data_IF_897368499560
#
_entry.id   IF_897368499560
#
_cell.length_a   1.000
_cell.length_b   1.000
_cell.length_c   1.000
_cell.angle_alpha   90.00
_cell.angle_beta   90.00
_cell.angle_gamma   90.00
#
_symmetry.space_group_name_H-M   'P 1'
#
loop_
_entity.id
_entity.type
_entity.pdbx_description
1 polymer ?
#
# COMPACT_ATOMS: atom_id res chain seq x y z
N UNK A 1 -34.83 25.51 -9.07
CA UNK A 1 -34.46 24.22 -8.33
C UNK A 1 -33.17 23.44 -8.64
N UNK A 2 -32.35 23.54 -10.01
CA UNK A 2 -32.03 22.92 -10.61
C UNK A 2 -30.15 23.00 -10.20
N UNK A 3 -29.74 24.32 -9.83
CA UNK A 3 -28.86 25.20 -9.88
C UNK A 3 -27.88 25.33 -8.11
N UNK A 4 -28.39 23.98 -7.58
CA UNK A 4 -27.91 24.38 -5.65
C UNK A 4 -27.17 23.25 -6.07
N UNK A 5 -26.66 22.40 -6.75
CA UNK A 5 -26.22 21.05 -6.67
C UNK A 5 -24.54 21.27 -7.17
N UNK A 6 -23.82 22.16 -7.47
CA UNK A 6 -22.87 22.42 -7.89
C UNK A 6 -22.13 22.12 -6.50
N UNK A 7 -21.80 21.33 -5.90
CA UNK A 7 -21.29 20.45 -5.49
C UNK A 7 -19.79 20.44 -5.85
N UNK A 8 -18.68 21.29 -4.70
CA UNK A 8 -17.01 21.26 -5.30
C UNK A 8 -16.47 19.83 -5.53
N UNK A 9 -16.34 19.59 -6.41
CA UNK A 9 -15.91 17.69 -7.00
C UNK A 9 -14.99 18.06 -6.43
N UNK A 10 -14.53 17.53 -4.95
CA UNK A 10 -13.84 17.25 -3.97
C UNK A 10 -12.46 16.23 -4.62
N UNK A 11 -11.24 16.57 -5.24
CA UNK A 11 -10.20 15.69 -5.77
C UNK A 11 -10.23 14.36 -4.50
N UNK A 12 -10.33 13.24 -5.12
CA UNK A 12 -10.17 12.14 -4.22
C UNK A 12 -8.80 12.20 -3.77
N UNK A 13 -8.75 10.83 -2.59
CA UNK A 13 -7.48 10.45 -2.83
C UNK A 13 -7.19 8.90 -3.51
N UNK A 14 -6.26 9.54 -3.92
CA UNK A 14 -6.00 8.22 -4.83
C UNK A 14 -5.12 7.04 -4.35
N UNK A 15 -4.59 5.93 -4.54
CA UNK A 15 -3.96 4.51 -4.21
C UNK A 15 -3.25 4.23 -4.92
N UNK A 16 -2.22 3.85 -4.30
CA UNK A 16 -0.95 2.71 -4.34
C UNK A 16 -1.41 1.39 -3.71
N UNK A 17 -1.68 0.39 -4.57
CA UNK A 17 -2.36 -0.29 -4.32
C UNK A 17 -1.45 -1.96 -4.24
N UNK A 18 -1.50 -3.00 -4.13
CA UNK A 18 -0.93 -4.49 -4.45
C UNK A 18 0.18 -4.98 -4.05
N UNK A 19 0.53 -6.23 -4.13
CA UNK A 19 1.24 -7.01 -3.56
C UNK A 19 2.49 -6.38 -2.83
N UNK A 20 2.81 -6.48 -1.41
CA UNK A 20 3.61 -5.85 -0.53
C UNK A 20 4.97 -6.41 -1.12
N UNK A 21 6.17 -5.62 -0.93
CA UNK A 21 7.63 -6.41 -1.79
C UNK A 21 7.79 -6.43 -3.10
N UNK A 22 6.60 -5.34 -3.64
CA UNK A 22 6.62 -5.43 -5.10
C UNK A 22 6.98 -3.46 -6.01
N UNK A 23 7.84 -3.34 -4.88
CA UNK A 23 8.37 -1.72 -5.39
C UNK A 23 7.52 -0.70 -4.53
N UNK A 24 6.22 -0.54 -4.08
CA UNK A 24 5.03 0.10 -3.57
C UNK A 24 5.10 1.47 -2.87
N UNK A 25 6.61 1.02 -1.99
CA UNK A 25 7.24 1.96 -1.53
C UNK A 25 8.72 3.05 -2.35
N UNK A 26 8.93 2.60 -3.09
CA UNK A 26 10.31 3.40 -4.05
C UNK A 26 9.05 3.88 -4.86
N UNK A 27 7.99 3.61 -5.35
CA UNK A 27 6.93 4.40 -6.84
C UNK A 27 6.29 5.71 -5.53
N UNK A 28 6.08 5.28 -4.48
CA UNK A 28 5.78 6.41 -3.69
C UNK A 28 6.42 7.52 -3.16
N UNK A 29 7.64 6.97 -2.88
CA UNK A 29 8.80 8.01 -2.76
C UNK A 29 9.11 8.81 -3.71
N UNK A 30 9.28 8.69 -5.25
CA UNK A 30 9.39 9.23 -6.61
C UNK A 30 7.86 10.13 -6.39
N UNK A 31 6.62 9.86 -6.27
CA UNK A 31 5.64 10.64 -6.18
C UNK A 31 5.56 11.37 -5.43
N UNK A 32 6.14 11.19 -3.85
CA UNK A 32 6.13 12.41 -3.14
C UNK A 32 6.92 13.32 -3.20
N UNK A 33 8.08 13.11 -4.63
CA UNK A 33 9.08 14.02 -4.88
C UNK A 33 8.64 14.91 -5.77
N UNK A 34 7.33 14.82 -6.55
CA UNK A 34 7.36 15.51 -7.13
C UNK A 34 6.10 17.00 -6.82
N UNK A 35 6.03 17.81 -6.78
CA UNK A 35 6.21 19.35 -6.82
C UNK A 35 4.58 19.09 -6.57
N UNK A 36 3.58 18.59 -7.35
CA UNK A 36 2.18 18.49 -6.86
C UNK A 36 1.48 17.60 -6.38
N UNK A 37 2.09 16.55 -5.77
CA UNK A 37 1.57 15.50 -5.19
C UNK A 37 2.29 15.23 -4.03
N UNK A 38 1.15 15.17 -2.87
CA UNK A 38 1.41 13.80 -2.01
C UNK A 38 1.15 12.64 -2.08
N UNK A 39 2.19 11.97 -1.61
CA UNK A 39 2.50 9.95 -1.54
C UNK A 39 2.33 9.88 0.03
N UNK A 40 1.45 9.04 0.51
CA UNK A 40 1.39 9.19 2.14
C UNK A 40 2.14 7.74 2.03
N UNK A 41 2.76 7.26 3.24
CA UNK A 41 2.95 5.70 3.61
C UNK A 41 1.91 5.36 4.28
N UNK A 42 1.83 4.13 4.15
CA UNK A 42 0.70 2.87 5.36
C UNK A 42 0.03 3.69 6.15
N UNK A 43 -0.86 4.13 6.40
CA UNK A 43 -1.37 5.51 7.09
C UNK A 43 -3.03 4.23 6.60
N UNK A 44 -3.52 3.61 8.08
CA UNK A 44 -4.84 2.95 7.75
C UNK A 44 -5.89 3.77 8.44
N UNK A 45 -5.81 5.06 8.35
CA UNK A 45 -6.98 5.82 9.31
C UNK A 45 -8.47 5.68 8.68
N UNK A 46 -8.17 5.53 7.56
CA UNK A 46 -9.54 5.37 6.21
C UNK A 46 -10.15 4.54 6.79
N UNK A 47 -9.93 3.33 6.70
CA UNK A 47 -10.46 1.87 6.76
C UNK A 47 -10.68 1.91 7.94
N UNK A 48 -10.12 2.11 9.25
CA UNK A 48 -9.76 2.39 10.60
C UNK A 48 -10.85 3.13 11.36
N UNK A 49 -11.02 4.03 10.43
CA UNK A 49 -12.41 5.12 10.75
C UNK A 49 -13.58 5.13 10.11
N UNK A 50 -13.78 4.36 9.21
CA UNK A 50 -14.93 4.43 7.81
C UNK A 50 -15.84 4.08 8.39
N UNK A 51 -15.73 2.66 9.50
CA UNK A 51 -17.58 2.20 10.13
C UNK A 51 -17.98 2.95 11.14
N UNK A 52 -16.94 3.67 11.79
CA UNK A 52 -17.51 4.44 12.97
C UNK A 52 -17.98 5.88 12.26
N UNK A 53 -17.21 6.73 11.33
CA UNK A 53 -17.81 7.67 10.90
C UNK A 53 -17.94 8.44 9.39
N UNK A 54 -18.18 6.67 8.80
CA UNK A 54 -18.42 7.33 7.54
C UNK A 54 -19.80 7.55 7.30
N UNK A 55 -20.84 8.15 8.05
CA UNK A 55 -22.42 8.64 8.17
C UNK A 55 -22.08 10.43 8.71
N UNK A 56 -20.87 10.45 9.29
CA UNK A 56 -20.61 11.93 10.17
C UNK A 56 -20.66 12.57 8.77
N UNK A 57 -21.00 13.45 9.60
CA UNK A 57 -21.26 15.08 8.96
C UNK A 57 -20.46 16.32 9.44
N UNK A 58 -19.92 15.82 11.33
CA UNK A 58 -19.89 16.80 11.75
C UNK A 58 -18.31 16.73 12.52
N UNK A 59 -17.29 16.96 12.19
CA UNK A 59 -15.80 16.40 13.16
C UNK A 59 -15.53 17.67 14.43
N UNK A 60 -16.39 17.67 14.82
CA UNK A 60 -15.80 17.80 16.55
C UNK A 60 -14.65 17.63 17.06
N UNK A 61 -14.36 18.41 18.12
CA UNK A 61 -12.64 17.99 18.43
C UNK A 61 -12.77 16.63 19.56
N UNK A 62 -14.10 16.21 19.96
CA UNK A 62 -13.79 14.48 20.40
C UNK A 62 -12.91 13.56 19.50
N UNK A 63 -13.96 14.01 17.88
CA UNK A 63 -13.77 12.85 16.97
C UNK A 63 -12.39 13.02 16.71
N UNK A 64 -11.75 14.58 16.56
CA UNK A 64 -10.80 14.87 15.97
C UNK A 64 -9.29 14.72 16.93
N UNK A 65 -9.74 14.51 18.26
CA UNK A 65 -8.63 13.55 19.15
C UNK A 65 -8.46 12.39 19.19
N UNK A 66 -9.56 11.36 18.87
CA UNK A 66 -9.25 10.11 18.42
C UNK A 66 -8.63 10.02 17.16
N UNK A 67 -8.75 10.73 16.10
CA UNK A 67 -7.75 10.44 15.09
C UNK A 67 -6.37 11.39 15.49
N UNK A 68 -5.81 12.09 16.64
CA UNK A 68 -5.10 12.09 16.83
C UNK A 68 -4.25 11.45 17.70
N UNK A 69 -4.67 10.37 18.59
CA UNK A 69 -4.29 9.64 19.66
C UNK A 69 -3.89 8.58 18.52
N UNK A 70 -4.85 8.34 17.67
CA UNK A 70 -4.36 7.13 16.00
C UNK A 70 -2.97 7.26 15.82
N UNK A 71 -2.60 8.73 15.77
CA UNK A 71 -1.39 9.17 14.89
C UNK A 71 -0.46 9.32 16.01
N UNK A 72 -0.52 9.65 16.89
CA UNK A 72 0.50 9.00 18.16
C UNK A 72 0.55 7.86 18.21
N UNK A 73 -0.06 7.01 18.27
CA UNK A 73 0.34 5.33 18.27
C UNK A 73 0.90 5.02 17.19
N UNK A 74 0.52 5.57 16.07
CA UNK A 74 1.28 5.03 14.44
C UNK A 74 2.64 5.59 15.02
N UNK A 75 2.75 6.53 15.41
CA UNK A 75 4.52 7.28 15.49
C UNK A 75 5.12 6.60 16.10
N UNK A 76 4.27 6.02 17.54
CA UNK A 76 5.37 5.16 18.31
C UNK A 76 5.15 3.89 17.72
N UNK A 77 4.59 2.96 16.64
CA UNK A 77 4.83 1.92 16.84
C UNK A 77 5.57 1.71 15.59
N UNK A 78 4.97 2.24 14.02
CA UNK A 78 4.95 2.35 13.27
C UNK A 78 6.29 3.22 12.28
N UNK A 79 6.81 4.23 12.99
CA UNK A 79 7.93 4.98 12.92
C UNK A 79 7.68 5.30 11.68
N UNK A 80 7.06 6.20 10.95
CA UNK A 80 7.44 6.92 9.55
C UNK A 80 8.28 8.53 9.80
N UNK A 81 9.19 8.47 9.68
CA UNK A 81 9.88 9.50 9.98
C UNK A 81 9.21 10.76 8.80
N UNK A 82 8.73 10.23 8.04
CA UNK A 82 8.63 11.48 6.68
C UNK A 82 7.00 11.69 7.48
N UNK A 83 6.00 11.41 8.49
CA UNK A 83 5.29 12.45 9.09
C UNK A 83 5.83 13.16 10.26
N UNK A 84 5.61 14.59 10.16
CA UNK A 84 6.35 15.31 10.95
C UNK A 84 4.55 16.14 10.61
N UNK A 85 3.91 16.24 11.46
CA UNK A 85 2.61 16.75 11.30
C UNK A 85 2.28 17.51 13.07
N UNK A 86 1.59 18.59 13.04
CA UNK A 86 1.28 19.32 14.63
C UNK A 86 -0.07 19.03 14.59
N UNK A 87 -0.42 18.45 15.72
CA UNK A 87 -1.95 17.92 16.08
C UNK A 87 -2.43 18.79 15.97
N UNK A 88 -2.01 20.28 16.46
CA UNK A 88 -2.83 21.59 16.44
C UNK A 88 -3.67 21.87 15.22
N UNK A 89 -3.08 21.39 13.87
CA UNK A 89 -3.22 21.74 12.37
C UNK A 89 -4.23 20.55 12.13
N UNK A 90 -4.47 19.25 12.79
CA UNK A 90 -5.77 18.39 12.96
C UNK A 90 -7.03 19.40 13.68
N UNK A 91 -6.78 19.70 15.14
CA UNK A 91 -7.78 20.53 15.24
C UNK A 91 -8.40 21.51 15.08
N UNK A 92 -7.45 21.98 13.60
CA UNK A 92 -7.72 23.01 13.16
C UNK A 92 -8.41 23.35 12.07
N UNK A 93 -8.69 21.74 11.27
CA UNK A 93 -9.80 21.19 10.24
C UNK A 93 -11.33 21.38 10.20
N UNK A 94 -12.09 21.70 9.55
CA UNK A 94 -13.43 22.65 9.73
C UNK A 94 -14.30 21.40 10.14
N UNK A 95 -14.79 21.77 10.73
CA UNK A 95 -15.88 20.27 11.48
C UNK A 95 -16.89 19.65 10.36
N UNK A 96 -17.29 20.94 9.50
CA UNK A 96 -18.49 20.54 8.98
C UNK A 96 -18.11 19.68 7.50
N UNK A 97 -18.11 18.59 7.65
CA UNK A 97 -17.82 18.02 6.38
C UNK A 97 -17.94 16.31 6.35
N UNK A 98 -17.94 16.06 4.75
CA UNK A 98 -18.09 14.18 5.13
C UNK A 98 -16.81 13.88 5.63
N UNK A 99 -17.09 12.47 5.85
CA UNK A 99 -16.01 11.52 6.30
C UNK A 99 -14.38 11.99 5.16
N UNK A 100 -15.35 11.82 3.82
CA UNK A 100 -14.07 11.36 2.92
C UNK A 100 -13.19 13.05 2.61
N UNK A 101 -13.85 14.05 2.66
CA UNK A 101 -13.79 15.29 2.99
C UNK A 101 -12.39 15.41 4.11
N UNK A 102 -13.25 15.32 5.26
CA UNK A 102 -12.29 15.08 6.65
C UNK A 102 -10.60 14.13 6.67
N UNK A 103 -10.76 13.22 6.02
CA UNK A 103 -9.93 12.09 5.55
C UNK A 103 -8.53 12.80 4.19
N UNK A 104 -9.39 13.72 3.61
CA UNK A 104 -8.34 14.25 2.51
C UNK A 104 -7.72 15.38 3.19
N UNK A 105 -8.32 16.44 3.94
CA UNK A 105 -8.33 17.45 4.92
C UNK A 105 -6.79 16.88 5.84
N UNK A 106 -6.64 15.84 6.61
CA UNK A 106 -5.51 14.96 7.65
C UNK A 106 -4.37 14.64 6.71
N UNK A 107 -4.54 14.17 5.36
CA UNK A 107 -3.91 14.02 4.83
C UNK A 107 -3.01 15.25 3.76
N UNK A 108 -3.27 16.46 4.03
CA UNK A 108 -2.63 17.73 3.99
C UNK A 108 -2.13 18.26 5.07
N UNK A 109 -3.04 18.07 6.33
CA UNK A 109 -2.12 18.87 7.46
C UNK A 109 -0.59 17.96 7.83
N UNK A 110 -0.79 16.53 7.27
CA UNK A 110 0.26 15.17 7.65
C UNK A 110 1.51 15.40 6.29
N UNK A 111 1.28 16.37 5.64
CA UNK A 111 2.66 16.67 4.87
C UNK A 111 2.88 17.77 4.50
N UNK A 112 2.50 18.65 5.11
CA UNK A 112 2.80 20.31 5.30
C UNK A 112 3.53 20.92 3.83
N UNK A 113 2.64 20.40 2.70
CA UNK A 113 3.55 20.58 1.27
C UNK A 113 2.10 21.37 0.68
N UNK A 114 2.77 22.62 0.29
CA UNK A 114 2.17 23.81 -0.57
C UNK A 114 1.58 23.09 -1.77
N UNK A 115 0.58 23.90 -2.64
CA UNK A 115 -0.02 23.71 -4.11
C UNK A 115 0.12 22.33 -4.39
N UNK A 116 -0.75 21.49 -3.43
CA UNK A 116 -1.13 20.08 -3.45
C UNK A 116 -2.29 20.28 -5.14
N UNK A 117 -2.06 19.42 -5.94
CA UNK A 117 -3.13 18.98 -6.82
C UNK A 117 -3.78 17.01 -6.38
N UNK A 118 -2.92 16.44 -6.29
CA UNK A 118 -3.34 15.00 -6.12
C UNK A 118 -2.29 14.17 -4.78
N UNK A 119 -3.26 13.83 -4.30
CA UNK A 119 -3.30 13.08 -2.78
C UNK A 119 -2.99 11.62 -3.08
N UNK A 120 -2.09 10.48 -3.12
CA UNK A 120 -2.17 9.24 -3.05
C UNK A 120 -1.50 8.67 -1.90
N UNK A 121 -2.27 7.63 -1.73
CA UNK A 121 -2.15 6.76 0.06
C UNK A 121 -1.37 5.44 -0.51
N UNK A 122 -0.29 5.03 -0.15
CA UNK A 122 0.14 3.93 -0.41
C UNK A 122 -0.26 2.87 0.49
N UNK A 123 -1.11 2.08 0.41
CA UNK A 123 -1.15 0.78 1.21
C UNK A 123 -1.58 -0.41 0.10
N UNK A 124 -0.40 -1.30 0.73
CA UNK A 124 -0.73 -2.60 0.08
C UNK A 124 -1.85 -3.55 0.30
N UNK A 125 -2.10 -3.30 1.75
CA UNK A 125 -3.64 -3.76 2.33
C UNK A 125 -4.96 -3.15 1.65
N UNK A 126 -4.85 -2.15 1.40
CA UNK A 126 -5.91 -1.61 1.01
C UNK A 126 -6.49 -2.05 -0.41
N UNK A 127 -5.62 -2.99 -1.33
CA UNK A 127 -6.59 -3.75 -2.31
C UNK A 127 -7.36 -4.97 -1.58
N UNK A 128 -7.11 -5.70 -0.84
CA UNK A 128 -8.09 -6.64 -0.25
C UNK A 128 -9.40 -5.28 0.12
N UNK A 129 -9.38 -4.24 0.00
CA UNK A 129 -10.52 -2.95 0.84
C UNK A 129 -10.99 -2.59 -0.45
N UNK A 130 -10.46 -2.76 -1.73
CA UNK A 130 -10.70 -1.83 -2.83
C UNK A 130 -11.94 -1.39 -2.91
N UNK A 131 -12.97 -2.43 -2.85
CA UNK A 131 -14.34 -2.15 -2.95
C UNK A 131 -15.23 -1.02 -1.97
N UNK A 132 -14.39 -0.76 -1.31
CA UNK A 132 -14.92 -0.09 -0.03
C UNK A 132 -13.96 1.76 0.15
N UNK A 133 -12.86 1.30 -0.73
CA UNK A 133 -12.35 2.78 -0.91
C UNK A 133 -12.92 3.18 -2.25
N UNK A 134 -13.63 2.48 -3.41
CA UNK A 134 -14.51 3.11 -4.13
C UNK A 134 -15.78 3.58 -3.42
N UNK A 135 -16.25 3.16 -3.03
CA UNK A 135 -17.54 3.67 -1.96
C UNK A 135 -17.28 4.93 -1.90
N UNK A 136 -16.15 4.68 -0.95
CA UNK A 136 -15.49 6.15 -0.19
C UNK A 136 -15.37 7.64 -1.37
N UNK A 137 -14.40 7.10 -1.98
CA UNK A 137 -14.35 7.96 -3.49
C UNK A 137 -14.06 7.26 -4.62
N UNK A 138 -15.78 7.41 -5.18
CA UNK A 138 -15.98 6.85 -6.53
C UNK A 138 -15.06 7.36 -7.85
N UNK A 139 -14.26 8.28 -7.73
CA UNK A 139 -13.27 8.68 -8.71
C UNK A 139 -11.80 8.74 -8.74
N UNK A 140 -11.83 7.97 -7.57
CA UNK A 140 -10.30 7.34 -6.97
C UNK A 140 -9.88 6.39 -8.16
N UNK A 141 -8.07 7.20 -8.47
CA UNK A 141 -7.68 6.49 -9.35
C UNK A 141 -6.52 5.13 -8.22
N UNK A 142 -7.03 3.99 -9.04
CA UNK A 142 -5.58 2.94 -8.28
C UNK A 142 -4.32 2.47 -9.02
N UNK A 143 -3.08 2.85 -8.68
CA UNK A 143 -2.11 2.37 -9.36
C UNK A 143 -1.99 0.86 -8.37
N UNK A 144 -2.36 -0.27 -9.37
CA UNK A 144 -2.08 -1.63 -9.16
C UNK A 144 -0.66 -2.13 -9.09
N UNK A 145 0.56 -1.46 -8.27
CA UNK A 145 1.99 -2.36 -8.76
C UNK A 145 2.52 -3.69 -7.91
N UNK A 146 2.31 -4.33 -9.14
CA UNK A 146 2.43 -5.73 -9.11
C UNK A 146 4.18 -5.94 -9.60
N UNK A 147 4.42 -6.95 -8.91
CA UNK A 147 5.66 -7.96 -9.08
C UNK A 147 5.22 -9.60 -9.84
N UNK A 148 6.66 -9.84 -10.56
CA UNK A 148 6.72 -11.55 -10.79
C UNK A 148 6.22 -12.03 -9.44
N UNK A 149 5.75 -13.44 -9.27
CA UNK A 149 5.05 -13.89 -7.90
C UNK A 149 6.31 -14.88 -7.98
N UNK A 150 6.97 -14.85 -8.52
CA UNK A 150 8.48 -15.58 -8.59
C UNK A 150 9.73 -14.44 -7.82
N UNK A 151 8.96 -13.70 -8.30
CA UNK A 151 10.48 -12.46 -7.55
C UNK A 151 9.85 -12.17 -6.25
N UNK A 152 8.57 -12.43 -5.93
CA UNK A 152 7.83 -12.24 -4.76
C UNK A 152 7.87 -12.77 -3.92
N UNK A 153 8.19 -14.08 -3.97
CA UNK A 153 7.49 -15.25 -3.29
C UNK A 153 9.35 -15.48 -2.88
N UNK A 154 10.36 -15.33 -3.23
CA UNK A 154 11.71 -14.98 -3.01
C UNK A 154 12.00 -14.05 -2.14
N UNK A 155 11.69 -12.68 -1.93
CA UNK A 155 12.07 -11.33 -1.75
C UNK A 155 11.16 -11.78 0.12
N UNK A 156 9.88 -12.24 -0.22
CA UNK A 156 9.51 -13.05 0.98
C UNK A 156 10.16 -14.24 1.66
N UNK A 157 10.62 -14.82 1.20
CA UNK A 157 11.45 -16.35 1.86
C UNK A 157 13.08 -15.75 2.31
N UNK A 158 13.86 -14.30 1.77
CA UNK A 158 14.83 -14.03 2.13
C UNK A 158 14.63 -12.61 3.20
N UNK A 159 12.76 -12.33 3.86
CA UNK A 159 12.96 -11.39 4.66
C UNK A 159 13.11 -12.26 5.88
N UNK A 160 13.81 -11.13 6.95
CA UNK A 160 14.01 -11.56 8.70
C UNK A 160 12.95 -10.84 9.53
N UNK A 161 11.73 -11.04 8.77
CA UNK A 161 10.56 -10.27 9.41
C UNK A 161 10.31 -11.78 10.80
N UNK A 162 9.93 -11.58 11.88
CA UNK A 162 9.77 -12.20 12.77
C UNK A 162 8.25 -12.95 13.04
N UNK A 163 7.13 -11.77 12.36
CA UNK A 163 6.53 -12.74 11.82
C UNK A 163 6.32 -13.88 10.99
N UNK A 164 7.37 -13.39 10.09
CA UNK A 164 7.98 -14.57 8.75
C UNK A 164 8.69 -16.01 9.31
N UNK A 165 8.66 -16.15 10.30
CA UNK A 165 9.84 -17.12 10.57
C UNK A 165 9.60 -18.94 10.30
N UNK A 166 8.49 -19.14 9.38
CA UNK A 166 8.41 -20.00 8.52
C UNK A 166 8.52 -19.68 7.11
N UNK A 167 9.55 -20.32 6.24
CA UNK A 167 9.71 -20.31 5.04
C UNK A 167 8.59 -20.79 4.45
N UNK A 168 7.41 -20.58 3.72
CA UNK A 168 6.41 -20.87 3.70
C UNK A 168 6.19 -20.36 1.96
N UNK A 169 6.22 -20.99 1.33
CA UNK A 169 6.47 -20.72 -0.40
C UNK A 169 4.64 -20.76 -0.51
N UNK A 170 4.16 -21.62 -0.26
CA UNK A 170 2.59 -21.42 -0.40
C UNK A 170 1.78 -20.37 -0.09
N UNK A 171 2.16 -19.85 1.34
CA UNK A 171 1.32 -18.93 1.92
C UNK A 171 1.59 -17.52 0.92
N UNK A 172 3.08 -17.48 0.97
CA UNK A 172 2.76 -16.30 -0.39
C UNK A 172 2.91 -15.86 -1.73
N UNK A 173 2.56 -17.48 -2.38
CA UNK A 173 2.19 -17.53 -3.50
C UNK A 173 0.74 -17.52 -3.73
N UNK A 174 -0.08 -18.00 -2.63
CA UNK A 174 -1.69 -18.00 -2.26
C UNK A 174 -1.87 -16.28 -2.08
N UNK A 175 -1.10 -15.47 -1.25
CA UNK A 175 -1.16 -14.42 -0.98
C UNK A 175 -1.16 -13.37 -2.09
N UNK A 176 0.34 -13.85 -3.21
CA UNK A 176 0.34 -13.21 -4.51
C UNK A 176 -1.52 -13.20 -5.00
N UNK A 177 -1.90 -14.49 -5.32
CA UNK A 177 -2.85 -14.44 -6.37
C UNK A 177 -4.32 -13.76 -5.59
N UNK A 178 -4.59 -13.66 -3.96
CA UNK A 178 -5.28 -13.08 -3.93
C UNK A 178 -5.25 -11.38 -3.90
N UNK A 179 -4.15 -10.95 -4.13
CA UNK A 179 -3.93 -9.61 -4.82
C UNK A 179 -4.13 -9.12 -6.41
N UNK A 180 -3.65 -10.36 -7.07
CA UNK A 180 -3.69 -10.30 -8.58
C UNK A 180 -5.18 -10.44 -8.66
N UNK A 181 -5.90 -11.65 -8.02
CA UNK A 181 -7.40 -12.30 -7.86
C UNK A 181 -8.29 -10.36 -7.92
N UNK A 182 -8.03 -9.74 -7.14
CA UNK A 182 -8.98 -8.57 -6.53
C UNK A 182 -8.65 -7.28 -7.85
N UNK A 183 -7.36 -7.24 -8.60
CA UNK A 183 -7.25 -6.89 -9.58
C UNK A 183 -7.86 -6.85 -10.56
N UNK A 184 -8.11 -8.22 -10.98
CA UNK A 184 -8.29 -8.65 -11.90
C UNK A 184 -9.86 -8.83 -12.40
N UNK A 185 -10.72 -8.68 -10.89
CA UNK A 185 -12.13 -8.53 -10.90
C UNK A 185 -12.36 -7.35 -11.06
N UNK A 186 -11.65 -6.09 -10.72
CA UNK A 186 -11.94 -5.06 -10.90
C UNK A 186 -11.87 -4.23 -12.00
N UNK A 187 -10.80 -4.54 -12.95
CA UNK A 187 -10.20 -4.19 -14.03
C UNK A 187 -10.91 -5.06 -15.14
N UNK A 188 -11.61 -6.28 -15.00
CA UNK A 188 -12.80 -6.67 -16.35
C UNK A 188 -14.09 -6.12 -16.22
N UNK A 189 -14.10 -4.91 -14.75
CA UNK A 189 -15.66 -4.26 -14.98
C UNK A 189 -15.33 -2.71 -15.92
N UNK A 190 -14.46 -3.02 -16.81
CA UNK A 190 -14.14 -1.51 -17.71
C UNK A 190 -14.03 -0.78 -16.77
N UNK A 191 -13.17 -0.88 -16.10
CA UNK A 191 -12.67 0.31 -14.79
C UNK A 191 -11.63 1.15 -15.20
N UNK A 192 -11.81 2.13 -15.58
CA UNK A 192 -10.35 2.89 -16.56
C UNK A 192 -9.80 3.98 -14.62
N UNK A 193 -10.30 4.04 -13.97
CA UNK A 193 -9.58 4.15 -12.72
C UNK A 193 -8.61 3.11 -12.48
N UNK A 194 -8.56 2.46 -12.81
CA UNK A 194 -7.12 1.43 -12.56
C UNK A 194 -6.09 1.11 -13.31
N UNK A 195 -4.73 1.28 -13.43
CA UNK A 195 -3.25 1.47 -13.96
C UNK A 195 -2.64 0.04 -13.49
N UNK A 196 -2.29 -0.74 -13.85
CA UNK A 196 -1.20 -1.53 -13.87
C UNK A 196 -0.23 -1.64 -13.92
N UNK A 197 0.62 -1.57 -13.24
CA UNK A 197 2.40 -1.47 -13.40
C UNK A 197 2.99 -2.33 -12.76
N UNK A 198 3.96 -2.83 -13.55
CA UNK A 198 4.53 -4.19 -13.89
C UNK A 198 5.83 -3.85 -13.07
N UNK A 199 6.70 -3.94 -11.95
CA UNK A 199 7.79 -3.50 -11.17
C UNK A 199 9.04 -3.89 -12.15
N UNK A 200 8.75 -4.85 -12.93
CA UNK A 200 9.78 -4.72 -13.89
C UNK A 200 9.87 -3.85 -15.09
N UNK A 201 9.02 -3.67 -15.19
CA UNK A 201 8.94 -2.71 -16.94
C UNK A 201 8.83 -1.16 -15.86
N UNK A 202 8.55 -1.03 -14.70
CA UNK A 202 9.05 0.36 -13.91
C UNK A 202 10.56 0.24 -13.88
N UNK A 203 11.27 -0.49 -13.84
CA UNK A 203 12.52 -0.33 -13.14
C UNK A 203 13.31 -0.73 -14.50
N UNK A 204 13.07 -1.16 -15.64
CA UNK A 204 13.32 -1.18 -17.14
C UNK A 204 13.50 0.23 -17.43
N UNK A 205 12.40 0.78 -17.37
CA UNK A 205 11.90 2.12 -18.40
C UNK A 205 11.08 3.21 -17.41
N UNK A 206 11.81 3.90 -16.36
CA UNK A 206 11.68 4.51 -15.00
C UNK A 206 10.67 5.58 -15.36
N UNK A 207 11.21 6.24 -16.37
CA UNK A 207 10.90 7.87 -16.96
C UNK A 207 9.40 7.20 -17.67
N UNK A 208 9.67 6.73 -18.32
CA UNK A 208 8.76 6.09 -19.37
C UNK A 208 7.30 5.55 -18.40
N UNK A 209 7.07 4.88 -17.31
CA UNK A 209 6.00 4.09 -16.89
C UNK A 209 5.88 5.48 -15.68
N UNK A 210 6.67 5.97 -15.51
CA UNK A 210 6.66 7.74 -14.51
C UNK A 210 5.51 8.58 -15.27
N UNK A 211 5.96 9.01 -16.64
CA UNK A 211 4.96 9.45 -17.71
C UNK A 211 3.84 8.95 -17.81
N UNK A 212 3.49 7.67 -17.73
CA UNK A 212 2.21 7.00 -17.95
C UNK A 212 1.59 7.24 -16.55
N UNK A 213 2.14 6.92 -15.39
CA UNK A 213 1.11 7.34 -13.77
C UNK A 213 1.04 8.62 -13.86
N UNK A 214 1.61 9.87 -13.98
CA UNK A 214 1.63 11.25 -14.21
C UNK A 214 0.43 11.32 -15.31
N UNK A 215 0.17 11.35 -16.58
CA UNK A 215 -0.97 11.19 -17.05
C UNK A 215 -2.43 10.39 -16.50
N UNK A 216 -2.26 9.29 -15.92
CA UNK A 216 -3.44 8.39 -15.84
C UNK A 216 -3.42 9.01 -14.59
N UNK A 217 -3.03 10.17 -13.32
CA UNK A 217 -3.04 10.82 -12.55
C UNK A 217 -3.81 12.39 -12.69
N UNK A 218 -3.66 12.68 -13.96
CA UNK A 218 -3.80 13.81 -14.48
C UNK A 218 -3.02 15.07 -14.39
N UNK A 219 -1.80 14.79 -13.96
CA UNK A 219 -0.83 15.60 -13.33
C UNK A 219 0.28 15.71 -14.88
N UNK A 220 0.97 16.74 -14.84
CA UNK A 220 2.57 17.19 -15.55
C UNK A 220 3.19 16.26 -15.01
N UNK A 221 4.62 15.53 -16.20
CA UNK A 221 5.39 14.98 -15.11
C UNK A 221 6.63 16.16 -15.38
N UNK A 222 7.20 15.69 -13.65
CA UNK A 222 8.04 16.39 -13.39
C UNK A 222 9.30 15.80 -13.14
N UNK A 223 10.83 15.87 -13.64
CA UNK A 223 11.81 15.16 -13.68
C UNK A 223 12.29 15.12 -12.27
N UNK A 224 11.84 15.99 -11.10
CA UNK A 224 12.19 16.16 -9.58
C UNK A 224 12.17 14.88 -9.19
N UNK A 225 11.13 14.03 -9.74
CA UNK A 225 10.87 12.94 -8.94
C UNK A 225 11.93 11.90 -8.93
N UNK A 226 13.03 11.85 -9.76
CA UNK A 226 14.11 10.97 -9.43
C UNK A 226 15.03 11.62 -8.29
N UNK A 227 14.51 12.62 -7.60
CA UNK A 227 15.71 13.87 -6.66
C UNK A 227 15.25 13.24 -5.38
N UNK A 228 14.47 11.95 -5.80
CA UNK A 228 13.80 11.60 -4.00
C UNK A 228 14.99 11.27 -3.14
N UNK A 229 15.88 10.53 -3.80
CA UNK A 229 17.28 10.12 -2.71
C UNK A 229 17.43 10.91 -1.63
N UNK A 230 17.56 12.24 -2.03
CA UNK A 230 18.03 13.66 -1.57
C UNK A 230 17.18 13.84 -0.14
N UNK A 231 15.75 13.54 -0.35
CA UNK A 231 14.81 13.60 1.02
C UNK A 231 14.56 12.60 1.17
N UNK A 232 15.38 11.38 1.18
CA UNK A 232 15.67 9.67 2.30
C UNK A 232 16.63 10.46 2.91
N UNK A 233 17.52 10.93 2.26
CA UNK A 233 18.71 11.20 2.76
C UNK A 233 19.04 12.24 4.08
N UNK A 234 18.29 13.42 4.11
CA UNK A 234 17.57 14.27 4.88
C UNK A 234 16.87 13.86 5.95
N UNK A 235 15.92 12.64 5.76
CA UNK A 235 15.24 11.65 6.60
C UNK A 235 16.25 10.91 7.46
N UNK A 236 16.53 9.85 7.13
CA UNK A 236 17.95 9.17 7.19
C UNK A 236 18.55 9.77 8.74
N UNK A 237 19.10 11.51 8.22
CA UNK A 237 20.14 12.42 9.37
C UNK A 237 19.49 13.26 9.93
N UNK A 238 18.18 13.46 9.66
CA UNK A 238 17.56 14.20 11.03
C UNK A 238 17.50 13.34 12.07
N UNK A 239 16.97 11.87 12.26
CA UNK A 239 16.78 11.06 13.66
C UNK A 239 18.27 10.60 14.36
N UNK A 240 18.36 11.30 15.13
CA UNK A 240 19.38 10.80 16.05
C UNK A 240 19.02 9.25 16.78
N UNK A 241 20.15 8.33 16.24
CA UNK A 241 19.83 7.13 16.71
C UNK A 241 18.76 5.99 15.70
N UNK A 242 18.58 6.75 14.73
CA UNK A 242 17.54 6.14 13.69
C UNK A 242 17.95 4.91 13.33
N UNK A 243 18.85 4.14 13.51
CA UNK A 243 19.19 3.13 12.96
C UNK A 243 19.08 2.07 14.13
N UNK A 244 19.36 2.02 15.41
CA UNK A 244 19.30 1.69 16.70
C UNK A 244 18.24 1.42 17.21
N UNK A 245 17.32 2.56 17.04
CA UNK A 245 15.66 2.69 17.24
C UNK A 245 14.44 2.24 16.30
N UNK A 246 15.14 2.21 15.20
CA UNK A 246 14.40 1.75 14.32
C UNK A 246 15.33 0.82 12.84
N UNK A 247 15.63 -0.10 13.26
CA UNK A 247 16.66 -0.73 12.02
C UNK A 247 16.03 -1.60 10.93
N UNK A 248 14.64 -2.20 10.79
CA UNK A 248 14.33 -2.50 9.46
C UNK A 248 13.86 -1.37 9.07
N UNK A 249 13.67 -0.30 9.48
CA UNK A 249 12.66 1.22 8.50
C UNK A 249 13.97 1.78 7.62
N UNK A 250 15.68 1.74 8.77
CA UNK A 250 16.36 2.22 8.58
C UNK A 250 16.64 1.35 7.21
N UNK A 251 16.75 -0.11 7.40
CA UNK A 251 17.52 -0.83 6.10
C UNK A 251 16.76 -0.56 4.94
N UNK A 252 15.39 -0.41 4.98
CA UNK A 252 14.39 -0.16 3.83
C UNK A 252 14.53 1.55 3.38
N UNK A 253 14.67 2.55 3.98
CA UNK A 253 14.94 3.62 3.23
C UNK A 253 16.88 3.60 2.73
N UNK A 254 17.60 2.82 3.41
CA UNK A 254 18.75 3.06 3.18
C UNK A 254 18.63 1.57 1.56
N UNK A 255 17.49 0.77 1.23
CA UNK A 255 18.27 0.01 0.23
C UNK A 255 17.38 1.03 -0.61
N UNK A 256 16.42 2.23 -0.31
CA UNK A 256 15.86 2.69 -1.67
C UNK A 256 16.91 4.04 -2.07
N UNK A 257 17.95 3.96 -1.26
CA UNK A 257 19.39 4.95 -1.66
C UNK A 257 20.07 4.38 -2.92
N UNK A 258 19.83 3.34 -3.17
CA UNK A 258 20.44 2.15 -4.26
C UNK A 258 19.90 2.99 -5.78
N UNK A 259 20.80 2.73 -6.97
CA UNK A 259 20.36 2.97 -8.49
C UNK A 259 18.80 2.29 -8.45
N UNK A 260 18.02 3.02 -9.11
CA UNK A 260 17.11 2.64 -9.81
C UNK A 260 17.60 1.45 -11.00
N UNK A 261 17.32 -0.07 -10.99
CA UNK A 261 17.64 -1.00 -11.74
C UNK A 261 17.00 -2.11 -11.43
N UNK A 262 16.82 -2.72 -12.81
CA UNK A 262 16.35 -4.06 -12.94
C UNK A 262 17.20 -5.25 -12.56
N UNK A 263 18.62 -5.25 -12.17
CA UNK A 263 19.48 -6.16 -12.28
C UNK A 263 19.18 -7.09 -11.00
N UNK A 264 18.43 -6.55 -10.05
CA UNK A 264 17.98 -7.66 -9.08
C UNK A 264 16.53 -8.21 -9.20
N UNK A 265 15.46 -7.98 -10.17
CA UNK A 265 14.17 -8.36 -10.52
C UNK A 265 13.94 -9.86 -10.59
N UNK A 266 15.13 -10.26 -11.38
CA UNK A 266 15.22 -11.81 -12.07
C UNK A 266 16.42 -12.19 -11.13
N UNK A 267 16.58 -12.12 -9.66
CA UNK A 267 17.56 -12.72 -8.68
C UNK A 267 16.53 -14.06 -8.16
N UNK A 268 15.84 -14.44 -8.48
CA UNK A 268 14.76 -15.33 -8.07
C UNK A 268 15.17 -16.44 -8.92
N UNK A 269 15.57 -16.24 -10.08
CA UNK A 269 16.09 -17.33 -11.90
C UNK A 269 17.36 -18.07 -10.63
N UNK A 270 18.20 -17.33 -9.82
CA UNK A 270 19.61 -18.14 -9.04
C UNK A 270 19.21 -18.53 -7.73
N UNK A 271 18.31 -18.20 -7.22
CA UNK A 271 18.26 -18.18 -5.81
C UNK A 271 17.13 -19.15 -5.32
N UNK A 272 15.92 -19.21 -6.22
CA UNK A 272 14.43 -20.43 -5.72
C UNK A 272 15.69 -21.73 -6.54
N UNK A 273 15.01 -22.73 -6.28
CA UNK A 273 15.48 -23.83 -6.67
C UNK A 273 14.46 -24.55 -7.43
N UNK A 274 15.02 -24.96 -8.53
CA UNK A 274 13.81 -25.47 -9.46
C UNK A 274 12.33 -25.89 -9.16
N UNK A 275 12.35 -26.81 -7.98
CA UNK A 275 11.17 -27.34 -7.57
C UNK A 275 10.45 -26.05 -6.60
N UNK A 276 11.00 -25.08 -6.37
CA UNK A 276 10.48 -23.85 -5.37
C UNK A 276 9.81 -23.08 -6.68
N UNK A 277 10.10 -23.25 -8.14
CA UNK A 277 10.05 -22.19 -9.14
C UNK A 277 8.89 -23.46 -9.70
N UNK A 278 8.83 -24.24 -10.11
CA UNK A 278 7.84 -25.32 -10.13
C UNK A 278 6.79 -25.18 -9.42
N UNK A 279 6.58 -25.19 -8.01
CA UNK A 279 5.72 -24.90 -6.87
C UNK A 279 5.34 -23.75 -7.16
N UNK A 280 5.99 -22.57 -7.29
CA UNK A 280 5.28 -21.29 -7.30
C UNK A 280 4.55 -21.05 -8.86
N UNK A 281 4.69 -21.39 -10.09
CA UNK A 281 4.27 -21.48 -11.48
C UNK A 281 2.87 -22.74 -10.89
N UNK A 282 2.95 -23.35 -10.29
CA UNK A 282 1.34 -24.00 -10.37
C UNK A 282 0.54 -23.29 -9.51
N UNK A 283 0.75 -22.96 -8.68
CA UNK A 283 0.04 -22.22 -7.51
C UNK A 283 -0.62 -20.36 -8.09
N UNK A 284 0.64 -19.22 -8.96
CA UNK A 284 0.25 -18.79 -9.32
C UNK A 284 0.25 -18.36 -10.89
N UNK A 285 0.68 -19.43 -11.53
CA UNK A 285 1.12 -19.04 -13.08
C UNK A 285 -0.40 -18.94 -13.72
N UNK A 286 -1.44 -19.56 -13.57
CA UNK A 286 -3.04 -18.73 -14.42
C UNK A 286 -3.18 -17.54 -13.98
N UNK A 287 -3.05 -16.80 -12.45
CA UNK A 287 -2.90 -15.58 -12.35
C UNK A 287 -2.10 -14.61 -12.99
N UNK A 288 -0.65 -15.26 -12.95
CA UNK A 288 0.34 -14.72 -13.95
C UNK A 288 0.25 -14.41 -15.75
N UNK A 289 0.06 -15.38 -15.76
CA UNK A 289 -0.48 -15.47 -17.45
C UNK A 289 -1.56 -14.10 -17.73
N UNK A 290 -2.77 -13.88 -17.28
CA UNK A 290 -3.52 -13.14 -17.23
C UNK A 290 -3.16 -11.58 -17.48
N UNK A 291 -2.54 -11.23 -16.81
CA UNK A 291 -1.19 -10.12 -16.01
C UNK A 291 -0.07 -10.08 -16.66
N UNK A 292 0.55 -11.01 -17.22
CA UNK A 292 1.57 -11.52 -18.58
C UNK A 292 2.92 -11.75 -18.04
N UNK A 293 2.76 -12.62 -16.81
CA UNK A 293 3.76 -13.09 -16.61
C UNK A 293 3.53 -14.82 -17.11
N UNK A 294 4.71 -14.89 -17.76
CA UNK A 294 4.72 -16.36 -18.96
C UNK A 294 5.38 -17.48 -17.94
N UNK A 295 4.97 -18.40 -17.93
CA UNK A 295 5.63 -19.81 -16.78
C UNK A 295 6.89 -20.55 -17.52
N UNK A 296 7.64 -20.64 -17.13
CA UNK A 296 9.23 -21.27 -17.82
C UNK A 296 8.79 -22.84 -17.85
N UNK A 297 7.69 -23.23 -16.73
CA UNK A 297 7.76 -24.82 -17.17
C UNK A 297 7.05 -24.97 -18.32
N UNK A 298 7.19 -25.91 -19.52
CA UNK A 298 6.42 -26.49 -20.90
C UNK A 298 5.32 -27.21 -20.44
N UNK A 299 4.75 -27.52 -19.06
CA UNK A 299 3.99 -28.56 -18.93
C UNK A 299 2.69 -27.67 -18.40
N UNK A 300 2.32 -26.92 -18.89
CA UNK A 300 0.77 -25.79 -18.63
C UNK A 300 -0.06 -26.33 -18.37
N UNK A 301 -0.54 -27.94 -18.73
CA UNK A 301 -1.93 -28.42 -18.67
C UNK A 301 -2.38 -29.40 -17.59
N UNK A 302 -0.96 -30.03 -16.83
CA UNK A 302 -0.92 -31.01 -15.83
C UNK A 302 -0.54 -29.72 -14.74
N UNK A 303 -0.21 -28.78 -14.59
CA UNK A 303 0.02 -27.71 -14.01
C UNK A 303 -1.23 -27.18 -13.55
N UNK A 304 -2.06 -26.84 -14.39
CA UNK A 304 -3.39 -26.55 -14.06
C UNK A 304 -4.66 -27.97 -13.96
N UNK A 305 -4.33 -28.51 -13.85
CA UNK A 305 -5.12 -30.04 -13.39
C UNK A 305 -4.49 -30.41 -11.89
N UNK A 306 -3.29 -30.16 -11.50
CA UNK A 306 -2.79 -29.88 -10.15
C UNK A 306 -3.36 -29.00 -9.56
N UNK A 307 -3.12 -27.84 -9.48
CA UNK A 307 -3.63 -26.80 -9.03
C UNK A 307 -5.87 -26.40 -9.05
N UNK A 308 -6.29 -27.22 -9.62
CA UNK A 308 -7.53 -27.43 -8.98
C UNK A 308 -7.40 -28.25 -7.93
N UNK A 309 -6.85 -29.16 -7.61
CA UNK A 309 -7.02 -30.11 -6.97
C UNK A 309 -6.71 -29.28 -5.45
N UNK A 310 -4.79 -29.10 -5.79
CA UNK A 310 -4.39 -28.58 -4.82
C UNK A 310 -4.62 -27.59 -4.25
N UNK A 311 -5.45 -26.67 -4.04
CA UNK A 311 -6.30 -25.50 -3.74
C UNK A 311 -7.41 -25.19 -3.12
N UNK A 312 -8.58 -26.48 -3.19
CA UNK A 312 -9.54 -26.17 -2.57
C UNK A 312 -9.87 -26.11 -1.01
N UNK A 313 -8.76 -27.23 -0.31
CA UNK A 313 -8.83 -27.35 1.01
C UNK A 313 -8.31 -26.34 2.12
N UNK A 314 -7.31 -25.84 1.31
CA UNK A 314 -6.54 -24.79 1.76
C UNK A 314 -6.67 -22.87 1.17
N UNK A 315 -7.11 -23.36 0.25
CA UNK A 315 -8.16 -21.54 0.30
C UNK A 315 -9.07 -21.04 1.37
N UNK A 316 -9.63 -21.98 1.97
CA UNK A 316 -10.05 -21.65 3.70
C UNK A 316 -9.14 -21.62 4.66
N UNK A 317 -8.54 -22.47 5.08
CA UNK A 317 -7.60 -22.40 5.56
C UNK A 317 -6.69 -20.75 5.48
N UNK A 318 -6.05 -20.43 4.76
CA UNK A 318 -5.52 -19.34 4.35
C UNK A 318 -6.57 -17.96 4.53
N UNK A 319 -7.60 -18.32 3.91
CA UNK A 319 -8.65 -17.07 4.34
C UNK A 319 -8.83 -16.79 5.59
N UNK A 320 -9.13 -17.92 6.77
CA UNK A 320 -9.27 -17.98 7.89
C UNK A 320 -8.04 -17.48 9.00
N UNK A 321 -6.84 -17.64 8.29
CA UNK A 321 -5.32 -17.01 8.85
C UNK A 321 -5.62 -15.83 8.46
N UNK A 322 -5.68 -15.10 7.45
CA UNK A 322 -5.81 -13.66 7.05
C UNK A 322 -6.86 -12.97 7.47
N UNK A 323 -7.58 -13.70 8.06
CA UNK A 323 -9.01 -12.75 8.89
C UNK A 323 -8.59 -13.14 10.49
N UNK A 324 -8.01 -13.88 10.62
CA UNK A 324 -7.40 -14.09 12.33
C UNK A 324 -5.92 -13.07 12.23
N UNK A 325 -5.07 -12.64 11.57
CA UNK A 325 -4.17 -11.91 11.71
C UNK A 325 -4.70 -10.30 11.13
N UNK A 326 -6.24 -10.09 10.39
CA UNK A 326 -6.76 -8.59 10.41
C UNK A 326 -7.36 -8.59 11.60
N UNK A 327 -7.57 -9.65 12.47
CA UNK A 327 -8.20 -9.48 13.76
C UNK A 327 -7.23 -9.25 14.95
N UNK A 328 -6.06 -10.13 14.56
CA UNK A 328 -5.47 -9.49 15.57
C UNK A 328 -4.70 -8.68 15.76
N UNK A 329 -4.55 -8.00 14.45
CA UNK A 329 -4.02 -6.53 14.54
C UNK A 329 -5.23 -5.14 14.91
N UNK A 330 -6.19 -5.96 14.69
CA UNK A 330 -7.51 -4.98 15.39
C UNK A 330 -7.98 -5.44 16.75
N UNK A 331 -7.48 -6.26 17.53
CA UNK A 331 -7.39 -6.75 18.98
C UNK A 331 -6.62 -6.21 19.59
N UNK A 332 -5.23 -6.31 18.92
CA UNK A 332 -3.90 -5.46 19.12
C UNK A 332 -4.13 -3.94 19.93
N UNK A 333 -4.81 -3.28 18.74
CA UNK A 333 -5.37 -2.06 19.18
C UNK A 333 -6.34 -1.90 19.99
N UNK A 334 -7.01 -2.72 20.25
CA UNK A 334 -8.48 -3.11 20.94
C UNK A 334 -8.22 -3.16 22.34
N UNK A 335 -6.76 -4.27 23.25
CA UNK A 335 -6.34 -4.65 24.17
C UNK A 335 -5.41 -3.83 24.82
N UNK A 336 -4.81 -2.83 23.76
CA UNK A 336 -4.08 -2.05 25.01
C UNK A 336 -4.49 -0.86 24.43
N UNK A 337 -5.85 0.14 24.23
CA UNK A 337 -6.63 1.03 24.67
C UNK A 337 -7.59 0.38 26.01
N UNK A 338 -7.65 -0.83 26.40
CA UNK A 338 -8.34 -0.92 27.43
C UNK A 338 -7.54 -1.13 28.59
N UNK A 339 -6.02 -1.14 28.48
CA UNK A 339 -4.99 -1.31 29.17
C UNK A 339 -4.09 0.16 30.33
N UNK A 340 -5.01 1.08 29.02
CA UNK A 340 -4.80 2.75 29.02
C UNK A 340 -5.60 3.11 29.61
N UNK A 341 -6.58 2.99 29.11
CA UNK A 341 -7.63 3.58 29.92
C UNK A 341 -7.95 2.97 31.70
N UNK A 342 -7.56 1.65 31.54
CA UNK A 342 -7.51 1.37 33.41
C UNK A 342 -6.39 2.40 34.30
N UNK A 343 -5.44 2.47 33.58
CA UNK A 343 -3.99 3.79 34.09
C UNK A 343 -4.46 4.84 34.26
N UNK A 344 -5.50 5.65 33.80
CA UNK A 344 -5.95 6.63 33.76
C UNK A 344 -7.11 6.82 35.53
N UNK A 345 -7.56 5.73 35.64
CA UNK A 345 -8.51 5.71 37.36
C UNK A 345 -8.16 5.02 37.69
N UNK A 346 -7.27 4.73 38.19
CA UNK A 346 -6.35 4.42 39.27
C UNK A 346 -5.44 5.28 40.19
#
# INVERSE_FOLDING_TARGET
VADLYQKNVIEPIHFIIGPGRSGTTLLMMLLNNHPSVIASPEIKHILYFYNKYKLCTQFNQAIKTEFVEYFRELKSVALNPMFQYEEEKIYAINENMSFAEFCIEVHKVLHNKKSVKVIVDKNPFYTKHIDTLIRIYPKAKFIFLVRDYRGFIHSHLQSTDSFQKKRNLRLYATSWNEYVSKYLKISSSNNENILLVKMEEFLDSPEKISKEICSFLQIDFNEKIFEYRDEIEKHIHSYNNFKETHPRLFKKMTDLLRPISGKNVTNWTHNLTSSEIKRSEIICGQFGEKIGYKMTSENSCFVKFQNFIGNLPWYISVKAYFAFVGVKTHHYFKIKRRSTFKKKHN
#
